data_IF_094692611049
#
_entry.id   IF_094692611049
#
_cell.length_a   1.000
_cell.length_b   1.000
_cell.length_c   1.000
_cell.angle_alpha   90.00
_cell.angle_beta   90.00
_cell.angle_gamma   90.00
#
_symmetry.space_group_name_H-M   'P 1'
#
loop_
_entity.id
_entity.type
_entity.pdbx_description
1 polymer ?
#
# COMPACT_ATOMS: atom_id res chain seq x y z
N UNK A 1 -10.82 1.11 15.08
CA UNK A 1 -11.21 -0.48 14.19
C UNK A 1 -10.50 -0.48 12.88
N UNK A 2 -9.56 -1.62 12.47
CA UNK A 2 -8.75 -1.98 11.26
C UNK A 2 -9.85 -2.73 10.66
N UNK A 3 -9.63 -2.46 9.53
CA UNK A 3 -10.70 -3.29 8.22
C UNK A 3 -9.52 -4.58 8.03
N UNK A 4 -9.84 -5.47 8.30
CA UNK A 4 -9.08 -6.93 7.74
C UNK A 4 -8.90 -6.33 6.33
N UNK A 5 -7.18 -6.83 5.78
CA UNK A 5 -6.66 -6.80 4.67
C UNK A 5 -7.22 -8.00 3.89
N UNK A 6 -7.31 -7.08 2.79
CA UNK A 6 -8.38 -8.17 1.88
C UNK A 6 -8.00 -9.45 1.13
N UNK A 7 -8.52 -10.48 1.63
CA UNK A 7 -8.36 -11.84 1.39
C UNK A 7 -7.70 -11.64 -0.45
N UNK A 8 -6.92 -12.56 -0.41
CA UNK A 8 -6.05 -13.20 -1.74
C UNK A 8 -4.71 -12.37 -1.97
N UNK A 9 -3.94 -12.29 -2.83
CA UNK A 9 -2.53 -12.14 -2.89
C UNK A 9 -3.18 -10.55 -4.00
N UNK A 10 -2.23 -9.53 -3.26
CA UNK A 10 -2.46 -8.24 -4.42
C UNK A 10 -1.66 -8.54 -5.41
N UNK A 11 -2.42 -7.39 -6.57
CA UNK A 11 -1.16 -6.77 -7.40
C UNK A 11 -0.45 -5.96 -7.15
N UNK A 12 0.62 -5.86 -7.83
CA UNK A 12 1.72 -4.62 -7.24
C UNK A 12 1.58 -3.67 -8.79
N UNK A 13 1.35 -2.75 -7.84
CA UNK A 13 0.60 -1.33 -8.92
C UNK A 13 1.86 -0.68 -9.29
N UNK A 14 3.23 -0.42 -7.96
CA UNK A 14 4.59 -0.33 -8.26
C UNK A 14 5.47 -0.74 -7.81
N UNK A 15 6.64 -0.99 -8.06
CA UNK A 15 7.90 -1.99 -7.45
C UNK A 15 7.12 -3.30 -7.86
N UNK A 16 8.19 -3.86 -7.30
CA UNK A 16 8.39 -5.70 -7.26
C UNK A 16 8.49 -6.09 -6.05
N UNK A 17 8.05 -7.72 -5.86
CA UNK A 17 8.67 -8.50 -5.14
C UNK A 17 10.26 -8.25 -4.50
N UNK A 18 10.88 -8.18 -3.43
CA UNK A 18 12.30 -8.46 -3.69
C UNK A 18 12.67 -7.02 -2.45
N UNK A 19 12.09 -6.72 -1.62
CA UNK A 19 12.29 -5.58 -0.51
C UNK A 19 12.58 -4.15 -0.63
N UNK A 20 12.63 -3.72 -2.25
CA UNK A 20 12.50 -2.08 -2.29
C UNK A 20 10.72 -1.88 -2.27
N UNK A 21 11.29 -0.23 -2.44
CA UNK A 21 9.68 0.33 -2.63
C UNK A 21 8.67 -0.23 -3.38
N UNK A 22 7.50 -0.73 -2.82
CA UNK A 22 5.95 -1.03 -3.49
C UNK A 22 5.16 -0.70 -3.68
N UNK A 23 4.14 -0.40 -4.24
CA UNK A 23 2.55 -0.33 -4.39
C UNK A 23 1.79 -1.33 -4.62
N UNK A 24 1.02 -1.60 -3.58
CA UNK A 24 0.08 -2.69 -3.39
C UNK A 24 -1.33 -3.07 -3.35
N UNK A 25 -1.92 -3.39 -4.09
CA UNK A 25 -3.54 -3.18 -4.44
C UNK A 25 -4.01 -4.33 -4.11
N UNK A 26 -4.71 -4.79 -3.32
CA UNK A 26 -6.29 -6.01 -3.34
C UNK A 26 -7.26 -5.37 -4.26
N UNK A 27 -8.17 -6.03 -5.25
CA UNK A 27 -9.38 -5.71 -5.81
C UNK A 27 -10.47 -6.61 -5.20
N UNK A 28 -11.23 -5.85 -4.58
CA UNK A 28 -12.59 -6.74 -3.87
C UNK A 28 -13.53 -6.61 -5.08
N UNK A 29 -14.58 -7.50 -4.92
CA UNK A 29 -15.61 -7.74 -5.97
C UNK A 29 -16.73 -6.54 -5.52
N UNK A 30 -16.69 -6.09 -4.69
CA UNK A 30 -17.09 -5.13 -3.68
C UNK A 30 -16.78 -3.40 -4.19
N UNK A 31 -16.29 -3.32 -5.14
CA UNK A 31 -15.61 -2.03 -5.72
C UNK A 31 -14.42 -1.58 -4.92
N UNK A 32 -14.08 -1.88 -3.84
CA UNK A 32 -13.40 -1.34 -2.62
C UNK A 32 -12.06 -1.96 -3.33
N UNK A 33 -11.01 -0.94 -3.12
CA UNK A 33 -9.55 -1.35 -3.52
C UNK A 33 -8.58 -0.82 -2.19
N UNK A 34 -8.42 -1.25 -1.41
CA UNK A 34 -7.71 -1.49 -0.61
C UNK A 34 -5.94 -0.86 -1.57
N UNK A 35 -5.05 -0.52 -0.81
CA UNK A 35 -3.46 -0.21 -1.18
C UNK A 35 -2.90 0.23 -0.21
N UNK A 36 -1.37 -0.08 -0.24
CA UNK A 36 -0.47 -0.45 1.20
C UNK A 36 0.92 -0.21 -0.12
N UNK A 37 1.29 1.04 0.70
CA UNK A 37 2.62 1.82 0.08
C UNK A 37 3.53 0.55 0.86
N UNK A 38 4.69 -0.10 0.63
CA UNK A 38 6.17 -0.61 1.57
C UNK A 38 6.95 0.23 1.04
N UNK A 39 7.82 0.47 1.99
CA UNK A 39 9.52 1.36 2.17
C UNK A 39 8.94 2.03 1.44
N UNK A 40 7.76 2.93 1.02
CA UNK A 40 7.58 4.49 0.57
C UNK A 40 8.34 5.59 1.51
N UNK A 41 9.31 5.80 1.69
CA UNK A 41 9.31 7.57 2.82
C UNK A 41 8.68 8.95 2.31
N UNK A 42 7.55 9.04 3.24
CA UNK A 42 7.27 10.19 3.54
C UNK A 42 7.65 10.82 4.23
N UNK A 43 7.71 12.29 3.41
CA UNK A 43 9.14 13.32 4.22
C UNK A 43 7.73 13.85 5.17
N UNK A 44 8.47 13.92 6.44
CA UNK A 44 8.04 14.53 7.39
C UNK A 44 7.60 15.48 7.40
N UNK A 45 6.82 16.77 7.04
CA UNK A 45 6.81 17.84 6.85
C UNK A 45 7.70 19.07 7.64
N UNK A 46 8.71 19.13 8.13
CA UNK A 46 9.41 19.56 9.21
C UNK A 46 8.46 20.81 9.99
N UNK A 47 8.57 20.56 11.08
CA UNK A 47 7.85 22.04 12.14
C UNK A 47 8.90 22.90 11.56
N UNK A 48 8.00 23.52 10.62
CA UNK A 48 8.99 25.23 10.77
C UNK A 48 8.88 25.95 12.23
N UNK A 49 10.12 25.63 12.65
CA UNK A 49 10.20 26.97 13.87
C UNK A 49 10.00 28.42 13.41
#
# INVERSE_FOLDING_TARGET
MGHLPAEGAPEYVDGEPGGGPALMRWRHGDGTAPAVALNYRIPIPGCAG
#
